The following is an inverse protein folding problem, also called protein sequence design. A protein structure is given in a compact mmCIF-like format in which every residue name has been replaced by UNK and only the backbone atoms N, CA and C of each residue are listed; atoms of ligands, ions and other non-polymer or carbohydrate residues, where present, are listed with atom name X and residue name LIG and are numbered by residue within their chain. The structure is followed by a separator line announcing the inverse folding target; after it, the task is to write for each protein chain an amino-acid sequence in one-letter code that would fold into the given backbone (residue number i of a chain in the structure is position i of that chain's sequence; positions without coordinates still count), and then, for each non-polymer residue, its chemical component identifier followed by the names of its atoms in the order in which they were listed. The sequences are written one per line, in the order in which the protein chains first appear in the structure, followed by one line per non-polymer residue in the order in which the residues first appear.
data_IF_586703648866
#
_entry.id   IF_586703648866
#
_cell.length_a   1.000
_cell.length_b   1.000
_cell.length_c   1.000
_cell.angle_alpha   90.00
_cell.angle_beta   90.00
_cell.angle_gamma   90.00
#
_symmetry.space_group_name_H-M   'P 1'
#
loop_
_entity.id
_entity.type
_entity.pdbx_description
1 polymer ?
#
# COMPACT_ATOMS: atom_id res chain seq x y z
N UNK A 1 -3.53 6.72 -1.39
CA UNK A 1 -3.54 5.70 -0.51
C UNK A 1 -4.97 5.31 -0.19
N UNK A 2 -5.43 6.50 0.34
CA UNK A 2 -6.89 6.18 0.49
C UNK A 2 -8.04 5.50 -0.43
N UNK A 3 -7.73 5.55 -1.90
CA UNK A 3 -8.13 5.05 -2.90
C UNK A 3 -8.23 3.51 -2.89
N UNK A 4 -6.95 3.17 -2.62
CA UNK A 4 -6.41 1.60 -2.95
C UNK A 4 -7.40 0.41 -1.63
N UNK A 5 -7.91 1.36 -1.11
CA UNK A 5 -8.89 0.54 0.35
C UNK A 5 -10.15 0.50 -0.17
N UNK A 6 -10.57 0.83 -1.30
CA UNK A 6 -11.35 0.79 -1.74
C UNK A 6 -13.21 -0.50 -1.29
N UNK A 7 -13.68 -0.21 -0.69
CA UNK A 7 -14.48 -1.48 -0.59
C UNK A 7 -15.21 -2.28 -2.09
N UNK A 8 -15.77 -1.25 -3.69
CA UNK A 8 -15.64 -1.61 -4.57
C UNK A 8 -14.50 -1.76 -5.15
N UNK A 9 -13.84 -3.33 -5.90
CA UNK A 9 -12.94 -3.54 -6.95
C UNK A 9 -12.57 -2.21 -7.47
N UNK A 10 -13.88 -1.98 -8.67
CA UNK A 10 -14.02 -1.26 -9.54
C UNK A 10 -13.85 0.10 -9.20
N UNK A 11 -13.67 0.67 -8.32
CA UNK A 11 -13.50 1.87 -7.68
C UNK A 11 -11.81 2.18 -7.47
N UNK A 12 -10.99 0.95 -7.51
CA UNK A 12 -9.51 1.09 -6.85
C UNK A 12 -8.73 1.05 -7.77
N UNK A 13 -8.10 1.84 -8.15
CA UNK A 13 -6.96 2.27 -8.92
C UNK A 13 -6.25 0.94 -9.33
N UNK A 14 -5.95 1.00 -10.44
CA UNK A 14 -5.35 0.06 -11.10
C UNK A 14 -3.82 0.03 -10.82
N UNK A 15 -3.03 -0.81 -11.05
CA UNK A 15 -1.52 -0.89 -10.59
C UNK A 15 -0.74 0.02 -11.49
N UNK A 16 -1.29 0.07 -12.45
CA UNK A 16 -0.50 0.74 -13.57
C UNK A 16 -1.01 2.69 -13.66
N UNK A 17 -1.77 2.75 -13.12
CA UNK A 17 -2.36 4.01 -12.52
C UNK A 17 -1.48 4.48 -11.19
N UNK A 18 -1.59 3.52 -10.38
CA UNK A 18 -0.70 3.97 -9.48
C UNK A 18 0.76 4.07 -9.89
N UNK A 19 1.36 3.21 -10.48
CA UNK A 19 2.73 3.63 -10.92
C UNK A 19 3.39 4.97 -11.65
N UNK A 20 2.20 5.36 -12.47
CA UNK A 20 2.10 6.79 -12.99
C UNK A 20 2.10 7.58 -11.74
N UNK A 21 1.53 7.37 -10.80
CA UNK A 21 1.20 8.56 -10.36
C UNK A 21 2.86 8.71 -8.86
N UNK A 22 3.20 7.57 -8.61
CA UNK A 22 4.48 7.41 -8.18
C UNK A 22 5.92 8.12 -9.11
N UNK A 23 5.56 7.61 -10.20
CA UNK A 23 6.37 8.12 -10.92
C UNK A 23 6.42 9.59 -11.53
N UNK A 24 5.57 10.32 -11.42
CA UNK A 24 5.05 11.70 -11.05
C UNK A 24 5.77 12.26 -10.28
N UNK A 25 5.59 12.47 -8.74
CA UNK A 25 5.85 12.77 -7.47
C UNK A 25 7.66 12.50 -7.53
N UNK A 26 7.86 11.25 -8.26
CA UNK A 26 9.39 11.18 -7.93
C UNK A 26 10.10 12.39 -8.58
N UNK A 27 9.61 12.76 -10.47
CA UNK A 27 9.91 13.78 -10.67
C UNK A 27 9.58 15.18 -10.13
N UNK A 28 8.76 15.07 -9.93
CA UNK A 28 8.16 16.65 -8.95
C UNK A 28 9.07 16.73 -8.01
N UNK A 29 9.61 15.85 -6.85
CA UNK A 29 10.83 15.71 -6.22
C UNK A 29 12.15 16.07 -6.76
N UNK A 30 12.27 14.85 -7.57
CA UNK A 30 13.62 15.54 -8.09
C UNK A 30 14.46 17.15 -8.98
N UNK A 31 13.05 17.43 -9.07
CA UNK A 31 13.11 18.74 -9.61
C UNK A 31 12.91 19.88 -8.64
N UNK A 32 12.62 19.59 -7.42
CA UNK A 32 12.65 20.43 -6.45
C UNK A 32 13.53 21.19 -6.18
N UNK A 33 14.06 22.67 -6.28
CA UNK A 33 14.99 23.22 -5.94
C UNK A 33 16.11 23.30 -4.95
N UNK A 34 15.09 22.66 -3.53
CA UNK A 34 16.01 22.33 -2.99
C UNK A 34 17.10 21.09 -2.30
N UNK A 35 18.74 22.00 -2.44
CA UNK A 35 19.72 20.94 -2.67
C UNK A 35 19.60 19.73 -1.39
N UNK A 36 18.66 19.94 0.03
CA UNK A 36 19.41 18.54 0.38
C UNK A 36 18.60 17.11 0.52
N UNK A 37 17.82 17.28 -0.66
CA UNK A 37 16.93 16.06 -1.05
C UNK A 37 17.66 15.75 -2.07
N UNK A 38 18.25 15.84 -3.28
CA UNK A 38 19.43 15.81 -4.06
C UNK A 38 20.19 14.54 -3.50
N UNK A 39 20.53 14.96 -2.16
CA UNK A 39 21.81 14.06 -1.79
C UNK A 39 21.63 12.80 -1.34
N UNK A 40 19.57 12.53 -0.74
CA UNK A 40 18.88 11.30 -0.20
C UNK A 40 18.65 10.64 -1.63
N UNK A 41 18.15 11.22 -2.47
CA UNK A 41 18.50 10.63 -4.11
C UNK A 41 19.12 10.03 -4.56
N UNK A 42 19.91 10.79 -4.61
CA UNK A 42 21.70 9.68 -4.91
C UNK A 42 22.41 8.56 -3.53
N UNK A 43 21.99 9.09 -3.00
CA UNK A 43 22.20 7.97 -1.63
C UNK A 43 21.13 6.55 -1.65
N UNK A 44 19.54 6.61 -2.11
CA UNK A 44 18.71 5.80 -1.99
C UNK A 44 19.54 5.03 -3.91
N UNK A 45 19.82 6.07 -5.02
CA UNK A 45 20.61 4.96 -5.83
C UNK A 45 21.63 3.76 -5.20
N UNK A 46 21.20 2.47 -5.31
CA UNK A 46 21.71 1.21 -4.89
C UNK A 46 21.72 1.05 -3.30
N UNK A 47 21.16 0.87 -2.76
CA UNK A 47 20.19 -0.45 -2.06
C UNK A 47 19.59 -1.12 -3.22
N UNK A 48 20.49 -1.73 -3.76
CA UNK A 48 20.55 -2.90 -4.53
C UNK A 48 19.95 -3.63 -3.39
N UNK A 49 18.72 -3.92 -2.75
CA UNK A 49 17.87 -5.15 -1.57
C UNK A 49 18.25 -6.43 -2.82
N UNK A 50 19.36 -6.87 -2.29
CA UNK A 50 19.64 -8.20 -2.56
C UNK A 50 18.52 -9.08 -2.58
N UNK A 51 17.73 -9.09 -3.67
CA UNK A 51 16.60 -10.13 -3.99
C UNK A 51 17.12 -11.04 -3.53
N UNK A 52 17.50 -11.73 -2.09
CA UNK A 52 17.10 -12.52 -1.73
C UNK A 52 15.69 -13.30 -1.45
N UNK A 53 15.31 -13.37 -2.61
CA UNK A 53 13.86 -14.29 -2.90
C UNK A 53 14.28 -15.66 -2.64
N UNK A 54 15.39 -16.35 -1.86
CA UNK A 54 14.99 -17.33 -1.42
C UNK A 54 14.95 -17.13 -0.01
N UNK A 55 14.71 -16.83 0.45
CA UNK A 55 14.22 -16.60 2.05
C UNK A 55 13.93 -17.94 1.95
N UNK A 56 14.55 -19.15 2.94
CA UNK A 56 14.14 -20.27 3.24
C UNK A 56 13.44 -19.90 4.53
N UNK A 57 12.64 -19.22 4.78
CA UNK A 57 11.72 -19.30 5.65
C UNK A 57 10.93 -20.74 6.32
N UNK A 58 11.82 -21.46 7.12
CA UNK A 58 11.22 -22.22 7.89
C UNK A 58 9.77 -21.33 8.91
N UNK A 59 8.21 -21.44 7.91
CA UNK A 59 7.34 -20.72 8.46
C UNK A 59 7.03 -21.47 9.75
N UNK A 60 7.35 -20.96 11.13
CA UNK A 60 7.04 -20.86 12.02
C UNK A 60 5.72 -20.50 12.70
N UNK A 61 5.63 -19.75 12.04
CA UNK A 61 4.32 -18.89 12.04
C UNK A 61 2.86 -20.32 12.33
N UNK A 62 2.09 -20.15 13.61
CA UNK A 62 0.92 -21.13 13.53
C UNK A 62 -0.05 -20.50 12.58
N UNK A 63 -0.42 -21.87 11.52
CA UNK A 63 -2.08 -21.82 10.74
C UNK A 63 -2.95 -21.51 11.45
N UNK A 64 -3.99 -20.59 11.53
CA UNK A 64 -4.91 -20.21 12.62
C UNK A 64 -6.04 -20.34 11.16
N UNK A 65 -6.86 -21.62 12.05
CA UNK A 65 -7.95 -21.92 11.08
C UNK A 65 -9.32 -21.30 11.37
N UNK A 66 -9.71 -20.38 10.63
CA UNK A 66 -10.72 -19.14 11.47
C UNK A 66 -12.58 -19.46 10.50
N UNK A 67 -13.02 -20.60 10.67
CA UNK A 67 -13.54 -21.39 10.01
C UNK A 67 -15.32 -21.34 10.52
N UNK A 68 -15.25 -20.39 11.26
CA UNK A 68 -16.40 -19.82 11.77
C UNK A 68 -16.42 -18.65 12.28
N UNK A 69 -15.83 -17.71 11.37
CA UNK A 69 -15.90 -16.06 11.38
C UNK A 69 -17.53 -15.53 11.65
N UNK A 70 -17.59 -14.28 12.32
CA UNK A 70 -19.05 -14.14 12.20
C UNK A 70 -19.18 -13.08 10.93
N UNK A 71 -20.40 -13.05 10.49
CA UNK A 71 -20.62 -12.07 9.17
C UNK A 71 -19.77 -11.10 9.01
N UNK A 72 -18.80 -10.39 8.07
CA UNK A 72 -18.41 -9.38 8.17
C UNK A 72 -19.52 -8.15 8.37
N UNK A 73 -19.64 -7.63 9.67
CA UNK A 73 -20.29 -6.06 9.58
C UNK A 73 -19.92 -5.12 8.81
N UNK A 74 -20.76 -4.24 7.66
CA UNK A 74 -20.03 -2.99 7.08
C UNK A 74 -20.50 -1.61 7.90
N UNK A 75 -19.09 -1.08 8.32
CA UNK A 75 -19.12 0.04 9.05
C UNK A 75 -19.98 0.96 8.68
N UNK A 76 -20.99 0.70 7.56
CA UNK A 76 -21.94 1.96 6.91
C UNK A 76 -23.59 1.52 7.53
N UNK A 77 -23.29 0.06 8.40
CA UNK A 77 -25.01 0.11 8.67
C UNK A 77 -25.45 0.61 10.00
N UNK A 78 -24.68 0.85 10.91
CA UNK A 78 -24.66 1.39 12.40
C UNK A 78 -25.13 3.16 11.98
N UNK A 79 -24.99 3.67 10.98
CA UNK A 79 -25.40 4.83 10.90
C UNK A 79 -26.59 5.42 10.16
N UNK A 80 -27.26 4.15 9.71
CA UNK A 80 -28.50 4.55 9.65
C UNK A 80 -29.95 4.13 10.38
N UNK A 81 -29.13 3.48 11.94
CA UNK A 81 -30.64 2.87 12.84
C UNK A 81 -30.92 3.79 13.60
N UNK A 82 -30.05 5.16 13.73
CA UNK A 82 -30.33 6.21 14.77
C UNK A 82 -30.65 7.45 14.30
N UNK A 83 -31.37 7.71 13.45
CA UNK A 83 -32.41 8.57 12.59
C UNK A 83 -34.24 7.63 12.60
N UNK A 84 -34.70 7.85 13.60
CA UNK A 84 -35.78 7.84 14.15
C UNK A 84 -36.64 8.46 15.00
#
# INVERSE_FOLDING_TARGET
MKECWNADPLRRPESYALWKRMKRFNLDYQNMPDESFKSEIDNLGMNKVEENYTSSRLFTSKIHNFRSLPEPRNATEEEQENVS
#
